data_IF_017175109584
#
_entry.id   IF_017175109584
#
_cell.length_a   1.000
_cell.length_b   1.000
_cell.length_c   1.000
_cell.angle_alpha   90.00
_cell.angle_beta   90.00
_cell.angle_gamma   90.00
#
_symmetry.space_group_name_H-M   'P 1'
#
loop_
_entity.id
_entity.type
_entity.pdbx_description
1 polymer ?
#
# COMPACT_ATOMS: atom_id res chain seq x y z
N UNK A 1 -16.95 2.91 18.73
CA UNK A 1 -16.47 4.59 17.35
C UNK A 1 -16.53 3.51 16.55
N UNK A 2 -16.77 3.93 15.25
CA UNK A 2 -16.56 4.39 14.28
C UNK A 2 -14.90 4.67 14.07
N UNK A 3 -14.17 4.11 13.89
CA UNK A 3 -12.99 4.17 13.36
C UNK A 3 -12.52 5.63 12.78
N UNK A 4 -11.51 6.60 13.00
CA UNK A 4 -11.76 8.34 12.97
C UNK A 4 -10.24 8.27 12.11
N UNK A 5 -10.14 7.75 11.15
CA UNK A 5 -8.83 7.91 10.51
C UNK A 5 -8.66 7.89 8.94
N UNK A 6 -7.63 8.08 8.21
CA UNK A 6 -8.13 8.07 6.86
C UNK A 6 -7.17 7.44 6.00
N UNK A 7 -7.61 6.61 5.49
CA UNK A 7 -6.66 5.86 4.80
C UNK A 7 -6.18 4.90 5.72
N UNK A 8 -5.50 4.63 6.59
CA UNK A 8 -4.73 4.24 7.46
C UNK A 8 -4.35 4.92 9.17
N UNK A 9 -4.59 4.12 10.18
CA UNK A 9 -4.78 4.38 11.33
C UNK A 9 -3.77 5.35 11.94
N UNK A 10 -2.53 5.66 11.24
CA UNK A 10 -1.65 6.62 12.10
C UNK A 10 -2.24 8.46 11.22
N UNK A 11 -3.17 8.30 10.20
CA UNK A 11 -3.86 9.62 9.60
C UNK A 11 -4.85 9.74 10.32
N UNK A 12 -5.13 10.60 11.93
CA UNK A 12 -6.05 10.32 12.51
C UNK A 12 -6.59 11.64 11.78
N UNK A 13 -7.85 11.49 11.85
CA UNK A 13 -8.91 13.17 12.13
C UNK A 13 -9.29 13.62 12.59
N UNK A 14 -9.52 14.82 12.44
CA UNK A 14 -10.64 15.61 13.28
C UNK A 14 -12.01 15.66 13.74
N UNK A 15 -12.23 15.98 14.49
CA UNK A 15 -13.81 15.91 14.79
C UNK A 15 -14.76 16.82 14.24
N UNK A 16 -13.88 17.84 13.59
CA UNK A 16 -14.62 19.16 12.77
C UNK A 16 -15.57 18.16 11.14
N UNK A 17 -15.93 19.46 10.79
CA UNK A 17 -16.50 19.23 9.48
C UNK A 17 -15.76 18.86 8.31
N UNK A 18 -14.65 19.00 8.37
CA UNK A 18 -13.81 18.68 7.22
C UNK A 18 -12.99 17.13 7.48
N UNK A 19 -12.81 16.45 8.56
CA UNK A 19 -12.98 15.53 9.15
C UNK A 19 -13.47 14.64 9.01
N UNK A 20 -15.04 14.60 9.10
CA UNK A 20 -16.14 14.25 8.88
C UNK A 20 -16.40 13.99 7.17
N UNK A 21 -16.21 15.06 6.36
CA UNK A 21 -16.46 15.17 4.95
C UNK A 21 -15.62 14.18 4.26
N UNK A 22 -13.96 13.96 3.98
CA UNK A 22 -12.60 13.07 4.22
C UNK A 22 -13.39 12.15 4.44
N UNK A 23 -14.20 11.57 5.59
CA UNK A 23 -14.00 10.31 6.06
C UNK A 23 -15.71 9.20 4.92
N UNK A 24 -16.24 10.94 4.93
CA UNK A 24 -17.69 10.52 4.25
C UNK A 24 -16.70 9.80 2.49
N UNK A 25 -15.84 11.14 1.76
CA UNK A 25 -15.40 10.47 0.98
C UNK A 25 -14.90 9.24 0.45
N UNK A 26 -13.89 9.10 1.70
CA UNK A 26 -13.02 7.73 1.77
C UNK A 26 -14.11 6.74 1.73
N UNK A 27 -15.47 6.65 2.47
CA UNK A 27 -15.83 5.46 2.38
C UNK A 27 -16.89 5.10 1.34
N UNK A 28 -17.36 5.97 0.64
CA UNK A 28 -17.97 6.28 -0.60
C UNK A 28 -17.03 5.57 -1.57
N UNK A 29 -16.03 6.46 -1.46
CA UNK A 29 -14.86 5.37 -2.73
C UNK A 29 -14.32 3.98 -2.29
N UNK A 30 -14.06 4.02 -0.98
CA UNK A 30 -14.19 2.56 -1.10
C UNK A 30 -15.21 1.33 -1.27
N UNK A 31 -16.30 2.03 -0.86
CA UNK A 31 -17.23 1.42 -1.33
C UNK A 31 -17.14 1.17 -2.53
N UNK A 32 -17.44 2.23 -3.61
CA UNK A 32 -17.42 2.33 -5.23
C UNK A 32 -16.08 1.13 -5.62
N UNK A 33 -15.30 1.10 -4.81
CA UNK A 33 -13.97 0.40 -5.27
C UNK A 33 -14.29 -1.42 -4.80
N UNK A 34 -14.52 -1.43 -4.00
CA UNK A 34 -14.81 -2.91 -3.34
C UNK A 34 -16.07 -3.62 -3.99
N UNK A 35 -17.18 -2.54 -4.30
CA UNK A 35 -18.49 -3.28 -5.32
C UNK A 35 -17.71 -3.16 -7.10
N UNK A 36 -16.41 -2.81 -6.74
CA UNK A 36 -16.31 -2.17 -9.07
C UNK A 36 -16.88 -1.78 -9.63
N UNK A 37 -17.41 -0.74 -9.26
CA UNK A 37 -18.74 0.71 -9.62
C UNK A 37 -17.91 1.73 -9.72
N UNK A 38 -18.27 1.94 -11.02
CA UNK A 38 -17.21 3.32 -11.32
C UNK A 38 -15.94 3.79 -11.07
N UNK A 39 -15.35 2.20 -10.92
CA UNK A 39 -13.69 1.66 -10.53
C UNK A 39 -12.92 2.72 -11.18
N UNK A 40 -12.87 2.92 -12.51
CA UNK A 40 -11.75 4.61 -12.98
C UNK A 40 -12.34 5.66 -12.14
N UNK A 41 -13.79 6.18 -12.18
CA UNK A 41 -13.98 7.68 -11.21
C UNK A 41 -13.47 7.48 -9.71
N UNK A 42 -13.88 6.06 -9.09
CA UNK A 42 -13.39 5.93 -7.58
C UNK A 42 -11.71 5.82 -7.92
N UNK A 43 -11.33 5.21 -9.11
CA UNK A 43 -9.48 5.45 -8.47
C UNK A 43 -9.00 6.71 -8.56
N UNK A 44 -9.73 8.16 -9.46
CA UNK A 44 -9.64 9.61 -9.98
C UNK A 44 -9.70 9.71 -8.55
N UNK A 45 -10.86 9.71 -8.01
CA UNK A 45 -10.85 10.10 -6.46
C UNK A 45 -10.48 9.60 -5.64
N UNK A 46 -9.93 8.35 -5.27
CA UNK A 46 -9.25 8.13 -4.43
C UNK A 46 -7.26 8.97 -4.40
N UNK A 47 -7.12 8.78 -6.00
CA UNK A 47 -5.68 9.99 -5.92
C UNK A 47 -6.09 11.39 -5.72
N UNK A 48 -7.03 12.16 -6.33
CA UNK A 48 -7.73 12.89 -5.20
C UNK A 48 -7.19 13.52 -3.75
N UNK A 49 -8.01 12.47 -3.60
CA UNK A 49 -8.36 12.13 -1.98
C UNK A 49 -7.18 12.08 -1.21
N UNK A 50 -6.20 11.99 -2.05
CA UNK A 50 -4.59 11.99 -1.31
C UNK A 50 -3.94 12.99 -1.43
N UNK A 51 -4.29 13.77 -2.60
CA UNK A 51 -3.86 14.79 -2.59
C UNK A 51 -4.48 16.21 -1.94
N UNK A 52 -5.58 16.27 -1.47
CA UNK A 52 -6.55 16.58 -0.64
C UNK A 52 -5.89 16.57 0.43
N UNK A 53 -5.64 15.44 1.19
CA UNK A 53 -5.10 14.87 2.65
C UNK A 53 -4.06 15.44 2.78
N UNK A 54 -3.02 15.93 1.71
CA UNK A 54 -1.77 16.35 2.67
C UNK A 54 -2.33 18.27 2.76
N UNK A 55 -3.51 18.48 2.93
CA UNK A 55 -3.74 19.67 3.69
C UNK A 55 -4.02 19.59 4.93
N UNK A 56 -5.06 18.92 5.66
CA UNK A 56 -4.70 18.31 6.95
C UNK A 56 -3.42 17.33 7.79
N UNK A 57 -2.75 16.77 6.94
CA UNK A 57 -1.66 16.32 7.09
C UNK A 57 -0.41 16.76 6.45
N UNK A 58 0.62 15.89 7.06
CA UNK A 58 1.50 16.29 6.44
C UNK A 58 2.50 15.68 4.96
N UNK A 59 2.96 16.35 3.74
CA UNK A 59 3.40 15.65 2.52
C UNK A 59 4.33 14.17 3.23
N UNK A 60 4.62 14.31 3.95
CA UNK A 60 5.53 12.76 4.15
C UNK A 60 4.79 12.23 4.55
N UNK A 61 3.72 12.26 5.42
CA UNK A 61 2.74 11.16 6.07
C UNK A 61 1.78 10.66 4.77
N UNK A 62 1.81 11.70 3.96
CA UNK A 62 0.98 10.76 2.68
C UNK A 62 1.32 10.29 1.79
N UNK A 63 2.97 11.05 1.64
CA UNK A 63 3.87 10.18 0.73
C UNK A 63 4.38 8.52 1.13
N UNK A 64 4.18 8.25 2.61
CA UNK A 64 4.29 7.02 3.17
C UNK A 64 3.40 6.26 2.66
N UNK A 65 2.29 6.78 2.00
CA UNK A 65 1.07 6.35 1.96
C UNK A 65 0.88 5.97 0.17
N UNK A 66 1.74 6.31 -0.30
CA UNK A 66 1.83 6.38 -1.92
C UNK A 66 1.77 4.77 -2.43
N UNK A 67 1.53 3.85 -1.85
CA UNK A 67 1.57 2.72 -2.73
C UNK A 67 -0.41 2.53 -2.79
N UNK A 68 -1.10 3.62 -2.17
CA UNK A 68 -2.43 3.73 -2.09
C UNK A 68 -2.52 4.40 -3.49
N UNK A 69 -1.79 5.29 -3.77
CA UNK A 69 -1.55 6.37 -5.27
C UNK A 69 -1.35 5.30 -6.43
N UNK A 70 -0.52 4.20 -6.52
CA UNK A 70 -0.30 3.32 -6.87
C UNK A 70 -1.47 2.19 -7.06
N UNK A 71 -2.25 2.04 -6.96
CA UNK A 71 -3.29 1.06 -6.31
C UNK A 71 -4.17 1.80 -7.59
N UNK A 72 -4.60 3.18 -7.17
CA UNK A 72 -5.37 4.16 -8.01
C UNK A 72 -5.16 4.20 -9.27
N UNK A 73 -3.62 4.19 -9.10
CA UNK A 73 -3.23 4.39 -10.87
C UNK A 73 -3.58 3.01 -11.62
N UNK A 74 -2.81 1.69 -10.86
CA UNK A 74 -3.75 0.23 -11.22
C UNK A 74 -4.67 -0.14 -11.97
N UNK A 75 -6.06 0.52 -10.78
CA UNK A 75 -7.08 0.52 -11.02
C UNK A 75 -7.97 1.29 -12.31
N UNK A 76 -6.88 2.77 -12.38
CA UNK A 76 -7.37 3.26 -13.55
C UNK A 76 -7.07 2.94 -14.87
N UNK A 77 -5.74 2.39 -15.15
CA UNK A 77 -5.38 1.60 -16.34
C UNK A 77 -6.10 0.06 -16.28
N UNK A 78 -5.95 -0.42 -15.64
CA UNK A 78 -6.25 -1.90 -15.76
C UNK A 78 -8.31 -1.62 -16.21
N UNK A 79 -8.51 -1.04 -14.90
CA UNK A 79 -9.86 -0.92 -15.11
C UNK A 79 -10.95 -2.32 -14.43
N UNK A 80 -12.20 -2.05 -14.47
CA UNK A 80 -12.87 -2.63 -13.71
C UNK A 80 -12.26 -4.51 -14.06
N UNK A 81 -12.57 -5.26 -12.82
CA UNK A 81 -12.35 -6.25 -12.59
C UNK A 81 -13.49 -7.29 -13.05
N UNK A 82 -13.29 -9.00 -13.02
CA UNK A 82 -14.18 -9.98 -13.75
C UNK A 82 -14.97 -10.07 -12.77
N UNK A 83 -15.33 -9.59 -11.90
CA UNK A 83 -16.25 -9.92 -10.76
C UNK A 83 -17.22 -8.24 -10.55
N UNK A 84 -16.75 -7.35 -11.12
CA UNK A 84 -16.94 -6.09 -10.65
C UNK A 84 -18.32 -5.56 -11.60
N UNK A 85 -19.54 -4.59 -10.55
CA UNK A 85 -20.46 -4.52 -10.93
C UNK A 85 -20.55 -3.39 -12.06
N UNK A 86 -19.18 -3.04 -12.81
CA UNK A 86 -19.26 -2.35 -14.03
C UNK A 86 -18.97 -3.35 -15.04
N UNK A 87 -18.86 -4.50 -15.04
CA UNK A 87 -19.21 -5.41 -16.00
C UNK A 87 -20.17 -6.02 -16.69
N UNK A 88 -20.97 -5.70 -15.10
CA UNK A 88 -22.60 -6.23 -15.31
C UNK A 88 -23.47 -5.45 -16.11
N UNK A 89 -22.70 -4.07 -16.10
CA UNK A 89 -23.59 -2.66 -16.62
C UNK A 89 -23.26 -2.73 -18.09
N UNK A 90 -21.79 -3.77 -18.92
CA UNK A 90 -21.44 -3.60 -20.22
C UNK A 90 -20.83 -2.06 -20.07
N UNK A 91 -19.89 -1.60 -19.11
CA UNK A 91 -19.33 -0.48 -19.34
C UNK A 91 -17.64 -0.65 -19.90
N UNK A 92 -16.91 0.12 -20.04
CA UNK A 92 -15.98 -0.04 -21.31
C UNK A 92 -14.86 -1.07 -20.12
N UNK A 93 -14.22 -2.00 -20.86
CA UNK A 93 -13.22 -2.49 -20.77
C UNK A 93 -12.06 -1.75 -20.31
N UNK A 94 -10.81 -2.22 -20.28
CA UNK A 94 -9.32 -1.94 -19.71
C UNK A 94 -8.72 -0.57 -20.95
N UNK A 95 -8.04 0.10 -20.64
CA UNK A 95 -7.55 1.15 -21.37
C UNK A 95 -7.28 0.10 -22.42
N UNK A 96 -7.88 0.28 -24.10
CA UNK A 96 -7.25 -0.56 -24.79
C UNK A 96 -5.86 0.02 -25.56
N UNK A 97 -4.84 -0.31 -24.89
CA UNK A 97 -3.28 0.13 -25.11
C UNK A 97 -2.36 -1.30 -24.90
N UNK A 98 -1.83 -1.67 -25.95
CA UNK A 98 -0.75 -2.74 -25.95
C UNK A 98 0.35 -2.78 -24.39
N UNK A 99 0.33 -1.49 -24.10
CA UNK A 99 1.80 -1.21 -22.78
C UNK A 99 0.80 -1.13 -21.72
N UNK A 100 -0.51 -0.75 -21.91
CA UNK A 100 -1.25 -0.24 -20.29
C UNK A 100 -1.42 -1.52 -19.44
N UNK A 101 -1.41 -2.83 -19.40
CA UNK A 101 -1.79 -3.94 -18.49
C UNK A 101 0.51 -3.81 -17.43
N UNK A 102 1.18 -3.90 -18.63
CA UNK A 102 2.58 -3.60 -18.10
C UNK A 102 3.06 -2.37 -17.21
N UNK A 103 2.59 -1.32 -17.66
CA UNK A 103 2.78 0.34 -17.09
C UNK A 103 1.71 0.06 -16.01
N UNK A 104 0.94 -0.54 -15.55
CA UNK A 104 0.05 -0.84 -14.20
C UNK A 104 0.66 -1.25 -12.94
N UNK A 105 1.50 -2.79 -13.57
CA UNK A 105 1.85 -3.73 -12.86
C UNK A 105 3.45 -3.08 -12.34
N UNK A 106 4.20 -2.64 -13.28
CA UNK A 106 5.17 -1.58 -13.20
C UNK A 106 5.28 -0.53 -12.21
N UNK A 107 4.15 0.52 -12.62
CA UNK A 107 3.65 2.15 -11.71
C UNK A 107 3.33 0.85 -10.12
N UNK A 108 2.51 -0.04 -9.90
CA UNK A 108 2.14 -0.09 -8.54
C UNK A 108 3.55 -0.87 -7.48
N UNK A 109 4.66 -1.42 -8.47
CA UNK A 109 5.44 -2.05 -8.14
C UNK A 109 6.31 -0.55 -7.85
N UNK A 110 6.72 -0.25 -8.31
CA UNK A 110 7.71 0.82 -8.10
C UNK A 110 6.71 1.87 -6.91
N UNK A 111 5.33 2.08 -7.19
CA UNK A 111 5.08 3.14 -5.38
C UNK A 111 5.03 1.57 -4.74
N UNK A 112 4.86 0.83 -4.33
CA UNK A 112 4.58 -0.16 -3.17
C UNK A 112 6.32 -0.30 -2.92
N UNK A 113 7.72 -0.32 -3.88
CA UNK A 113 8.88 -0.20 -3.15
C UNK A 113 9.29 1.08 -2.95
N UNK A 114 8.77 1.96 -3.13
CA UNK A 114 9.09 3.36 -2.92
C UNK A 114 8.90 4.08 -1.27
N UNK A 115 7.15 3.21 -1.30
CA UNK A 115 6.56 3.21 0.06
C UNK A 115 7.47 2.76 0.89
N UNK A 116 7.70 1.24 0.79
CA UNK A 116 8.56 0.97 1.81
C UNK A 116 9.38 1.14 2.42
N UNK A 117 10.68 2.11 1.21
CA UNK A 117 11.61 2.51 1.30
C UNK A 117 11.99 4.01 2.12
N UNK A 118 10.63 4.81 1.65
CA UNK A 118 10.31 5.77 2.26
C UNK A 118 10.38 5.85 3.62
N UNK A 119 9.16 5.22 4.24
CA UNK A 119 9.37 4.43 5.36
C UNK A 119 10.19 4.06 6.14
N UNK A 120 11.02 3.62 5.51
CA UNK A 120 12.01 2.67 6.57
C UNK A 120 12.75 4.45 6.88
N UNK A 121 13.17 5.32 5.45
CA UNK A 121 13.76 6.34 5.86
C UNK A 121 13.41 7.20 7.06
N UNK A 122 12.20 7.64 6.54
CA UNK A 122 11.31 8.40 7.46
C UNK A 122 10.98 8.02 8.67
N UNK A 123 10.69 6.75 9.28
CA UNK A 123 10.26 6.21 10.26
C UNK A 123 10.98 5.36 11.30
N UNK A 124 12.42 5.09 10.94
CA UNK A 124 13.30 4.33 11.46
C UNK A 124 14.55 5.02 11.38
N UNK A 125 15.28 5.44 10.28
CA UNK A 125 16.57 6.25 9.71
C UNK A 125 16.76 7.61 10.25
N UNK A 126 15.22 8.65 10.22
CA UNK A 126 15.30 9.52 9.89
C UNK A 126 14.59 10.17 11.56
N UNK A 127 13.99 9.30 12.07
CA UNK A 127 12.95 9.65 13.31
C UNK A 127 13.39 8.03 14.04
N UNK A 128 14.90 7.98 14.49
CA UNK A 128 15.20 6.91 15.37
C UNK A 128 14.37 7.17 17.26
N UNK A 129 13.94 8.10 17.52
CA UNK A 129 13.17 8.43 18.65
C UNK A 129 11.55 8.01 18.40
N UNK A 130 11.41 7.77 17.17
CA UNK A 130 10.05 7.22 16.91
C UNK A 130 9.57 6.05 17.45
N UNK A 131 10.90 5.04 17.11
CA UNK A 131 11.08 3.43 16.44
C UNK A 131 11.71 3.07 18.25
N UNK A 132 12.43 3.80 18.42
CA UNK A 132 12.77 3.75 20.14
C UNK A 132 11.39 3.80 21.29
N UNK A 133 10.41 4.79 20.81
CA UNK A 133 9.09 4.42 21.79
C UNK A 133 8.45 3.37 21.51
N UNK A 134 8.38 2.67 20.25
CA UNK A 134 7.61 1.46 20.02
C UNK A 134 8.41 0.42 20.72
N UNK A 135 9.46 0.16 20.75
CA UNK A 135 10.56 -0.83 21.63
C UNK A 135 10.58 -0.82 22.81
N UNK A 136 10.29 0.79 23.85
CA UNK A 136 10.35 0.68 25.18
C UNK A 136 8.77 0.33 25.50
N UNK A 137 7.61 0.46 24.91
CA UNK A 137 6.63 -0.06 24.82
C UNK A 137 6.32 -1.49 24.41
N UNK A 138 7.10 -2.06 23.35
CA UNK A 138 7.36 -3.60 22.93
C UNK A 138 8.47 -4.30 23.24
N UNK A 139 9.23 -4.31 24.23
CA UNK A 139 10.63 -4.60 24.35
C UNK A 139 11.47 -6.28 23.12
N UNK A 140 9.92 -6.75 23.69
CA UNK A 140 9.94 -8.58 22.53
C UNK A 140 10.34 -8.25 21.12
N UNK A 141 10.48 -6.99 21.10
CA UNK A 141 10.06 -6.62 19.04
C UNK A 141 11.79 -6.66 18.89
N UNK A 142 12.52 -5.97 19.29
CA UNK A 142 14.12 -6.02 19.49
C UNK A 142 14.41 -8.03 19.70
N UNK A 143 14.25 -8.68 18.40
CA UNK A 143 14.63 -10.13 18.45
C UNK A 143 15.94 -10.49 18.51
N UNK A 144 16.77 -9.60 18.23
CA UNK A 144 18.72 -9.52 18.34
C UNK A 144 18.98 -8.85 19.98
N UNK A 145 18.07 -8.44 21.12
CA UNK A 145 18.56 -8.47 22.17
C UNK A 145 19.01 -9.97 23.03
N UNK A 146 18.55 -10.67 22.87
CA UNK A 146 19.43 -11.83 23.69
C UNK A 146 20.90 -12.18 22.79
N UNK A 147 20.83 -11.95 21.69
CA UNK A 147 22.22 -11.66 20.72
C UNK A 147 22.95 -10.60 21.70
N UNK A 148 22.57 -9.87 22.43
CA UNK A 148 23.35 -8.54 23.05
C UNK A 148 23.38 -7.52 21.95
N UNK A 149 22.49 -7.61 21.27
CA UNK A 149 22.07 -6.09 19.97
C UNK A 149 21.20 -4.81 21.01
N UNK A 150 21.59 -3.75 20.84
CA UNK A 150 21.20 -3.03 21.32
C UNK A 150 19.91 -2.53 20.90
N UNK A 151 18.81 -1.57 21.27
CA UNK A 151 17.73 -0.75 20.59
C UNK A 151 18.25 0.00 19.29
N UNK A 152 19.27 0.81 19.59
CA UNK A 152 19.41 1.71 18.26
C UNK A 152 19.80 1.19 17.39
N UNK A 153 20.79 0.21 17.49
CA UNK A 153 21.31 -0.85 16.66
C UNK A 153 20.32 -1.52 15.82
N UNK A 154 19.46 -2.48 16.59
CA UNK A 154 18.65 -2.98 16.02
C UNK A 154 17.36 -1.92 15.52
N UNK A 155 16.94 -0.91 15.69
CA UNK A 155 16.47 0.20 14.28
C UNK A 155 17.13 0.56 13.84
N UNK A 156 17.89 1.13 13.25
CA UNK A 156 19.11 0.89 12.55
C UNK A 156 19.04 -0.36 11.66
N UNK A 157 19.32 -1.73 12.04
CA UNK A 157 19.22 -2.46 11.18
C UNK A 157 18.05 -2.70 10.39
N UNK A 158 17.00 -2.41 11.12
CA UNK A 158 15.82 -2.72 10.57
C UNK A 158 15.64 -1.72 9.72
N UNK A 159 15.88 -0.41 9.77
CA UNK A 159 15.61 0.33 9.11
C UNK A 159 16.24 0.28 7.61
N UNK A 160 17.91 -0.23 7.56
CA UNK A 160 18.82 -0.50 6.58
C UNK A 160 18.27 -1.83 6.04
N UNK A 161 17.60 -2.41 6.64
CA UNK A 161 17.21 -3.69 5.70
C UNK A 161 15.62 -3.81 5.43
N UNK A 162 14.90 -2.67 5.66
CA UNK A 162 13.57 -2.43 5.22
C UNK A 162 13.90 -1.70 3.85
N UNK A 163 14.64 -0.18 4.01
CA UNK A 163 15.07 0.35 2.64
C UNK A 163 15.80 -0.51 1.95
N UNK A 164 16.40 -1.08 1.95
CA UNK A 164 17.01 -2.92 0.53
C UNK A 164 15.99 -3.69 0.11
N UNK A 165 15.13 -3.68 1.11
CA UNK A 165 13.86 -4.89 0.47
C UNK A 165 13.02 -3.62 0.00
N UNK A 166 12.93 -2.06 0.10
CA UNK A 166 12.34 -1.34 -0.70
C UNK A 166 12.42 -1.02 -2.15
N UNK A 167 14.14 -0.83 -1.80
CA UNK A 167 15.38 -0.87 -3.34
C UNK A 167 15.21 -1.71 -4.35
N UNK A 168 15.01 -3.45 -3.72
CA UNK A 168 15.01 -4.55 -4.38
C UNK A 168 13.49 -4.38 -4.87
N UNK A 169 12.37 -4.17 -4.49
CA UNK A 169 10.98 -4.30 -5.05
C UNK A 169 10.92 -3.02 -6.11
N UNK A 170 11.81 -2.27 -5.90
CA UNK A 170 11.55 -1.12 -7.03
C UNK A 170 12.60 -1.34 -8.27
N UNK A 171 13.63 -2.09 -8.15
CA UNK A 171 13.97 -2.79 -9.27
C UNK A 171 13.61 -3.98 -9.61
N UNK A 172 12.47 -4.28 -9.45
CA UNK A 172 11.42 -5.84 -9.88
C UNK A 172 12.37 -6.85 -9.78
N UNK A 173 13.55 -7.05 -9.22
CA UNK A 173 14.61 -8.28 -9.38
C UNK A 173 13.72 -9.55 -7.77
N UNK A 174 13.80 -10.33 -8.39
CA UNK A 174 13.11 -11.35 -7.11
C UNK A 174 12.05 -11.15 -6.40
N UNK A 175 11.17 -10.35 -7.27
CA UNK A 175 9.60 -9.81 -7.10
C UNK A 175 8.97 -11.07 -6.07
N UNK A 176 9.02 -12.20 -6.75
CA UNK A 176 8.26 -13.14 -5.81
C UNK A 176 8.82 -13.67 -4.81
N UNK A 177 10.00 -14.11 -4.43
CA UNK A 177 10.20 -13.90 -3.32
C UNK A 177 9.89 -13.20 -2.74
N UNK A 178 10.05 -11.90 -3.04
CA UNK A 178 10.18 -10.55 -1.64
C UNK A 178 8.93 -10.36 -1.25
N UNK A 179 7.91 -10.60 -2.22
CA UNK A 179 6.27 -10.65 -1.75
C UNK A 179 6.18 -11.51 -0.94
N UNK A 180 6.70 -12.69 -0.78
CA UNK A 180 6.35 -14.03 -0.14
C UNK A 180 6.79 -13.70 1.01
N UNK A 181 7.96 -13.51 1.42
CA UNK A 181 8.55 -12.89 2.41
C UNK A 181 7.96 -12.24 3.52
N UNK A 182 7.21 -11.20 2.79
CA UNK A 182 6.80 -9.61 3.22
C UNK A 182 5.47 -9.84 3.76
N UNK A 183 4.70 -10.60 3.07
CA UNK A 183 3.61 -11.39 2.93
C UNK A 183 3.28 -11.83 4.64
N UNK A 184 4.48 -12.81 4.78
CA UNK A 184 4.62 -13.87 6.09
C UNK A 184 4.82 -12.89 6.89
N UNK A 185 6.17 -11.89 6.82
CA UNK A 185 6.39 -10.85 7.94
C UNK A 185 4.96 -9.92 8.62
N UNK A 186 4.40 -9.27 7.42
CA UNK A 186 3.28 -8.54 7.88
C UNK A 186 2.69 -9.38 8.79
N UNK A 187 1.98 -10.81 8.34
CA UNK A 187 0.97 -11.45 8.83
C UNK A 187 1.81 -11.79 10.34
N UNK A 188 2.88 -12.11 10.24
CA UNK A 188 3.76 -12.37 11.84
C UNK A 188 3.30 -10.59 12.59
N UNK A 189 3.79 -9.61 12.44
CA UNK A 189 3.18 -8.25 12.55
C UNK A 189 1.73 -8.03 13.25
N UNK A 190 1.19 -8.73 12.13
CA UNK A 190 -0.72 -9.01 12.68
C UNK A 190 -1.08 -9.28 14.00
N UNK A 191 -0.36 -10.22 14.34
CA UNK A 191 -0.66 -11.36 15.66
C UNK A 191 -0.17 -10.51 16.70
N UNK A 192 1.09 -9.69 16.86
CA UNK A 192 1.32 -8.94 17.79
C UNK A 192 0.33 -7.35 18.20
N UNK A 193 -0.23 -7.02 16.80
CA UNK A 193 -0.41 -5.61 16.79
C UNK A 193 -1.86 -5.58 16.32
N UNK A 194 -2.58 -6.59 16.45
CA UNK A 194 -4.04 -6.93 15.79
C UNK A 194 -4.82 -5.81 14.67
N UNK A 195 -5.70 -5.57 14.95
CA UNK A 195 -6.80 -5.38 13.66
C UNK A 195 -6.38 -3.63 13.47
N UNK A 196 -5.87 -3.07 14.05
CA UNK A 196 -5.26 -1.43 13.91
C UNK A 196 -4.14 -2.08 12.13
N UNK A 197 -3.57 -2.71 13.01
CA UNK A 197 -2.27 -3.56 12.03
C UNK A 197 -3.10 -4.29 10.85
N UNK A 198 -4.07 -5.22 10.64
CA UNK A 198 -4.96 -5.71 9.75
C UNK A 198 -5.28 -4.44 8.62
N UNK A 199 -5.62 -2.94 9.36
CA UNK A 199 -6.72 -2.34 8.28
C UNK A 199 -5.50 -2.12 7.45
N UNK A 200 -4.09 -1.09 7.97
CA UNK A 200 -3.28 -0.86 7.62
C UNK A 200 -2.66 -0.93 6.59
N UNK A 201 -2.28 -2.82 6.73
CA UNK A 201 -1.81 -3.04 5.81
C UNK A 201 -2.44 -4.58 4.93
N UNK A 202 -3.67 -4.28 4.75
CA UNK A 202 -4.94 -4.55 3.68
C UNK A 202 -4.58 -4.09 2.23
N UNK A 203 -4.13 -2.80 2.06
CA UNK A 203 -3.44 -2.73 0.57
C UNK A 203 -1.75 -2.76 0.28
N UNK A 204 -1.16 -3.14 1.21
CA UNK A 204 0.00 -4.02 1.32
C UNK A 204 -0.41 -5.39 0.68
N UNK A 205 -0.90 -6.14 1.13
CA UNK A 205 -1.75 -7.90 0.80
C UNK A 205 -2.48 -7.87 -0.60
N UNK A 206 -3.21 -7.07 -0.74
CA UNK A 206 -3.50 -6.73 -2.00
C UNK A 206 -2.45 -6.48 -3.01
N UNK A 207 -1.65 -5.54 -3.05
CA UNK A 207 -0.69 -5.61 -3.91
C UNK A 207 0.58 -6.89 -3.83
N UNK A 208 0.95 -7.15 -3.10
CA UNK A 208 1.55 -8.24 -2.58
C UNK A 208 1.15 -9.41 -3.47
N UNK A 209 -0.42 -10.22 -3.18
CA UNK A 209 -0.31 -11.14 -3.78
C UNK A 209 -1.03 -10.74 -5.56
N UNK A 210 -0.89 -9.42 -5.73
CA UNK A 210 -0.97 -8.85 -7.20
C UNK A 210 0.48 -9.36 -7.86
N UNK A 211 1.23 -8.32 -7.34
CA UNK A 211 2.71 -9.17 -8.09
C UNK A 211 3.50 -9.96 -7.20
N UNK A 212 2.45 -10.98 -6.59
CA UNK A 212 3.40 -12.30 -6.32
C UNK A 212 2.76 -12.79 -7.64
N UNK A 213 1.28 -13.06 -7.84
CA UNK A 213 0.84 -13.53 -9.50
C UNK A 213 1.84 -13.22 -10.95
N UNK A 214 1.57 -12.00 -10.98
CA UNK A 214 1.82 -11.06 -11.96
C UNK A 214 3.29 -10.05 -11.46
N UNK A 215 4.15 -10.57 -11.69
CA UNK A 215 5.61 -9.79 -10.67
C UNK A 215 6.53 -9.39 -11.73
N UNK A 216 6.14 -9.84 -13.15
CA UNK A 216 6.37 -8.89 -14.44
C UNK A 216 5.63 -8.22 -15.42
N UNK A 217 5.72 -7.66 -15.61
CA UNK A 217 4.96 -7.05 -16.63
C UNK A 217 5.15 -7.68 -18.38
N UNK A 218 6.27 -8.06 -18.45
CA UNK A 218 6.70 -8.68 -19.56
C UNK A 218 6.41 -10.37 -19.55
N UNK A 219 5.41 -10.41 -18.67
CA UNK A 219 5.48 -12.19 -18.66
C UNK A 219 4.21 -12.74 -19.22
N UNK A 220 5.23 -13.49 -20.33
CA UNK A 220 3.77 -14.16 -20.73
C UNK A 220 2.13 -14.51 -20.43
N UNK A 221 2.31 -14.72 -19.55
CA UNK A 221 1.33 -15.27 -18.44
C UNK A 221 0.11 -13.78 -18.18
N UNK A 222 0.65 -12.81 -17.82
CA UNK A 222 0.49 -11.16 -17.37
C UNK A 222 -0.35 -10.85 -18.84
N UNK A 223 0.42 -11.04 -19.88
CA UNK A 223 -0.12 -10.35 -21.14
C UNK A 223 -1.36 -11.59 -21.58
N UNK A 224 -1.32 -12.61 -21.39
CA UNK A 224 -2.47 -13.47 -21.82
C UNK A 224 -3.60 -13.37 -21.11
N UNK A 225 -3.63 -13.10 -19.73
CA UNK A 225 -4.51 -12.65 -19.04
C UNK A 225 -5.34 -11.36 -19.12
N UNK A 226 -4.56 -10.44 -19.26
CA UNK A 226 -4.97 -8.88 -19.09
C UNK A 226 -5.63 -8.67 -20.88
N UNK A 227 -5.06 -9.21 -21.73
CA UNK A 227 -5.47 -9.57 -23.19
C UNK A 227 -6.58 -9.94 -23.46
N UNK A 228 -7.42 -10.87 -22.54
CA UNK A 228 -8.57 -11.63 -22.03
C UNK A 228 -9.50 -10.70 -21.79
N UNK A 229 -8.89 -9.58 -20.75
CA UNK A 229 -9.95 -8.82 -20.07
C UNK A 229 -9.75 -7.44 -20.43
N UNK A 230 -8.86 -6.99 -21.75
CA UNK A 230 -9.84 -6.13 -22.87
C UNK A 230 -10.26 -6.81 -24.13
#
# INVERSE_FOLDING_TARGET
AAANWLFVPSLVLGQDSVGLALRGVETACGLLLLAGLFTRYAAILLAVLGIVAMVPFSIESILEQVHILGIAIFLFIAGPGPVSLDVRRHADRAIEHRKAPEAAITLLRIAMGFGIAYGALTEKLLDPPLAQALLDQSPFLNVLRPLGVSDPVFIWLAGVTELVVGVVILSGQITRPVMAIGFALFTVTLVVFGLPELIGHLPYYGIMFTLFIAPDADSWHVQRALRRAA
#
